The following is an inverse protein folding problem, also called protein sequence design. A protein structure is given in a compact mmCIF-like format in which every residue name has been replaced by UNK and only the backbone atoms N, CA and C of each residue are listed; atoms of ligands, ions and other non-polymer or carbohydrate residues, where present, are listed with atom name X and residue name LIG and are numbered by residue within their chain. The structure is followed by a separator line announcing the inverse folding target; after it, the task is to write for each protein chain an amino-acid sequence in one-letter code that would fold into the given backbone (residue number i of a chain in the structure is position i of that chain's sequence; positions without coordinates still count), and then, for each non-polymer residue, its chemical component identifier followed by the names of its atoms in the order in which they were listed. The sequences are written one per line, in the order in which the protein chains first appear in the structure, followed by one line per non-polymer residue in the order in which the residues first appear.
data_IF_584455889949
#
_entry.id   IF_584455889949
#
_cell.length_a   1.000
_cell.length_b   1.000
_cell.length_c   1.000
_cell.angle_alpha   90.00
_cell.angle_beta   90.00
_cell.angle_gamma   90.00
#
_symmetry.space_group_name_H-M   'P 1'
#
loop_
_entity.id
_entity.type
_entity.pdbx_description
1 polymer ?
#
# COMPACT_ATOMS: atom_id res chain seq x y z
N UNK A 1 -7.55 1.37 -43.97
CA UNK A 1 -6.04 1.26 -43.82
C UNK A 1 -5.44 -0.11 -44.11
N UNK A 2 -4.18 -0.29 -44.54
CA UNK A 2 -3.81 -1.71 -44.77
C UNK A 2 -3.30 -2.49 -44.02
N UNK A 3 -3.28 -3.38 -42.97
CA UNK A 3 -2.64 -3.66 -41.66
C UNK A 3 -1.09 -4.06 -42.00
N UNK A 4 -0.76 -4.62 -43.03
CA UNK A 4 0.93 -5.09 -43.17
C UNK A 4 1.88 -3.90 -42.89
N UNK A 5 1.72 -2.92 -42.07
CA UNK A 5 2.99 -2.05 -42.56
C UNK A 5 3.56 -1.35 -40.89
N UNK A 6 2.71 -2.40 -40.00
CA UNK A 6 3.37 -1.82 -38.14
C UNK A 6 4.69 -2.44 -38.07
N UNK A 7 4.95 -2.99 -39.06
CA UNK A 7 6.95 -3.63 -38.89
C UNK A 7 8.08 -2.18 -39.06
N UNK A 8 7.87 -1.77 -37.65
CA UNK A 8 8.92 -0.72 -38.12
C UNK A 8 9.91 -1.65 -36.85
N UNK A 9 11.54 -2.04 -37.26
CA UNK A 9 12.64 -2.65 -36.52
C UNK A 9 12.77 -3.77 -36.26
N UNK A 10 13.04 -4.76 -36.80
CA UNK A 10 13.52 -6.27 -36.34
C UNK A 10 15.32 -5.28 -36.38
N UNK A 11 15.82 -5.44 -35.00
CA UNK A 11 17.24 -5.47 -34.97
C UNK A 11 17.97 -7.04 -34.75
N UNK A 12 18.17 -7.76 -35.48
CA UNK A 12 19.26 -9.12 -35.21
C UNK A 12 20.45 -8.80 -34.32
N UNK A 13 20.55 -9.17 -32.62
CA UNK A 13 21.65 -8.41 -32.39
C UNK A 13 22.81 -9.83 -31.89
N UNK A 14 21.99 -11.23 -32.32
CA UNK A 14 22.86 -12.30 -32.67
C UNK A 14 22.77 -13.77 -32.80
N UNK A 15 23.03 -14.67 -33.47
CA UNK A 15 22.43 -15.65 -33.89
C UNK A 15 21.31 -16.50 -33.53
N UNK A 16 20.94 -16.20 -32.29
CA UNK A 16 19.92 -17.23 -31.93
C UNK A 16 19.34 -16.33 -30.43
N UNK A 17 19.00 -15.03 -30.57
CA UNK A 17 17.83 -13.97 -29.49
C UNK A 17 16.78 -13.74 -30.37
N UNK A 18 15.96 -13.95 -29.78
CA UNK A 18 14.77 -12.96 -30.78
C UNK A 18 14.35 -12.22 -29.73
N UNK A 19 13.79 -10.82 -30.18
CA UNK A 19 13.48 -9.75 -29.47
C UNK A 19 12.30 -8.87 -30.47
N UNK A 20 11.11 -8.90 -29.51
CA UNK A 20 10.07 -8.15 -29.97
C UNK A 20 9.85 -7.01 -29.13
N UNK A 21 9.56 -5.88 -30.19
CA UNK A 21 9.26 -5.29 -29.28
C UNK A 21 8.04 -3.44 -29.67
N UNK A 22 7.76 -3.17 -28.73
CA UNK A 22 6.55 -2.23 -28.76
C UNK A 22 5.93 -0.82 -28.20
N UNK A 23 6.23 0.33 -28.97
CA UNK A 23 6.15 1.62 -28.21
C UNK A 23 4.98 1.99 -27.69
N UNK A 24 4.56 3.06 -26.77
CA UNK A 24 3.71 3.93 -26.38
C UNK A 24 3.74 4.82 -25.79
N UNK A 25 3.29 6.19 -26.65
CA UNK A 25 3.44 6.93 -25.43
C UNK A 25 2.45 7.46 -24.49
N UNK A 26 2.77 7.98 -23.37
CA UNK A 26 1.76 7.63 -22.33
C UNK A 26 1.15 9.39 -21.95
N UNK A 27 0.59 9.41 -23.38
CA UNK A 27 -0.30 10.69 -23.49
C UNK A 27 -1.57 10.88 -22.11
N UNK A 28 -2.03 9.52 -21.86
CA UNK A 28 -3.16 9.93 -20.23
C UNK A 28 -2.14 10.17 -19.35
N UNK A 29 -0.81 10.78 -19.56
CA UNK A 29 0.17 11.43 -18.18
C UNK A 29 0.33 12.15 -18.38
N UNK A 30 -0.18 12.95 -18.41
CA UNK A 30 0.12 14.40 -19.28
C UNK A 30 1.73 14.69 -18.45
N UNK A 31 2.21 14.81 -17.31
CA UNK A 31 3.42 15.15 -16.73
C UNK A 31 4.56 14.02 -17.66
N UNK A 32 4.80 13.03 -17.20
CA UNK A 32 4.91 11.62 -18.46
C UNK A 32 5.21 11.87 -19.84
N UNK A 33 4.05 12.49 -20.35
CA UNK A 33 4.58 12.56 -22.02
C UNK A 33 4.99 14.07 -21.95
N UNK A 34 4.97 14.91 -21.28
CA UNK A 34 5.66 16.43 -21.24
C UNK A 34 6.94 16.03 -21.29
N UNK A 35 7.42 14.80 -20.16
CA UNK A 35 9.14 14.64 -20.18
C UNK A 35 9.37 13.79 -21.37
N UNK A 36 8.27 13.48 -22.46
CA UNK A 36 8.95 12.48 -23.50
C UNK A 36 9.24 11.18 -22.93
N UNK A 37 8.29 10.50 -21.76
CA UNK A 37 8.56 9.16 -21.20
C UNK A 37 7.28 8.66 -22.50
N UNK A 38 8.43 6.87 -22.74
CA UNK A 38 7.18 5.92 -23.63
C UNK A 38 7.29 4.81 -22.16
N UNK A 39 6.56 4.16 -22.79
CA UNK A 39 6.54 2.70 -22.27
C UNK A 39 6.06 1.30 -23.25
N UNK A 40 6.73 0.65 -23.20
CA UNK A 40 6.99 -0.27 -23.88
C UNK A 40 6.98 -1.83 -23.96
N UNK A 41 6.65 -2.83 -24.64
CA UNK A 41 6.31 -4.14 -24.67
C UNK A 41 7.52 -4.90 -25.01
N UNK A 42 8.45 -6.02 -23.93
CA UNK A 42 9.76 -6.25 -24.91
C UNK A 42 9.55 -8.07 -24.27
N UNK A 43 9.22 -8.42 -25.03
CA UNK A 43 9.64 -9.72 -25.10
C UNK A 43 11.13 -10.38 -25.62
N UNK A 44 11.82 -11.04 -24.88
CA UNK A 44 13.48 -11.88 -25.10
C UNK A 44 13.47 -13.09 -25.21
N UNK A 45 13.42 -14.04 -26.44
CA UNK A 45 13.75 -15.10 -26.21
C UNK A 45 15.15 -16.14 -26.31
N UNK A 46 15.50 -17.00 -25.88
CA UNK A 46 16.69 -17.38 -25.82
C UNK A 46 16.70 -18.49 -26.08
N UNK A 47 17.64 -19.73 -27.07
CA UNK A 47 17.26 -21.24 -26.83
C UNK A 47 17.58 -21.59 -25.17
N UNK A 48 16.81 -22.47 -24.51
CA UNK A 48 16.92 -23.54 -23.71
C UNK A 48 16.59 -22.68 -22.43
N UNK A 49 16.44 -21.41 -22.55
CA UNK A 49 15.63 -20.50 -21.74
C UNK A 49 14.45 -20.16 -21.68
N UNK A 50 13.27 -19.95 -20.49
CA UNK A 50 11.99 -19.13 -20.70
C UNK A 50 12.28 -17.62 -21.08
N UNK A 51 11.21 -17.51 -21.92
CA UNK A 51 10.77 -16.15 -22.41
C UNK A 51 10.70 -14.95 -21.35
N UNK A 52 11.37 -14.24 -21.35
CA UNK A 52 11.19 -12.85 -20.54
C UNK A 52 10.54 -11.63 -21.25
N UNK A 53 9.43 -11.35 -20.39
CA UNK A 53 8.85 -10.85 -20.63
C UNK A 53 9.31 -9.48 -19.93
N UNK A 54 8.82 -7.93 -20.44
CA UNK A 54 9.17 -6.70 -19.59
C UNK A 54 8.51 -5.35 -19.89
N UNK A 55 8.04 -5.02 -19.05
CA UNK A 55 7.52 -3.81 -19.34
C UNK A 55 8.50 -2.97 -19.39
N UNK A 56 8.86 -2.04 -20.23
CA UNK A 56 9.77 -0.89 -20.28
C UNK A 56 9.75 0.05 -20.26
N UNK A 57 9.70 1.12 -19.69
CA UNK A 57 9.97 2.72 -19.51
C UNK A 57 11.43 3.20 -20.27
N UNK A 58 11.38 4.32 -21.33
CA UNK A 58 12.51 5.06 -21.93
C UNK A 58 12.09 6.38 -21.35
N UNK A 59 13.09 7.08 -21.45
CA UNK A 59 13.08 8.99 -21.31
C UNK A 59 14.82 9.07 -21.84
N UNK A 60 15.04 10.04 -22.77
CA UNK A 60 16.19 10.51 -23.21
C UNK A 60 16.80 9.12 -23.89
N UNK A 61 18.00 9.06 -22.76
CA UNK A 61 19.10 7.93 -22.91
C UNK A 61 18.88 6.98 -22.15
N UNK A 62 17.94 6.76 -21.00
CA UNK A 62 17.93 6.33 -20.11
C UNK A 62 16.47 4.90 -20.25
N UNK A 63 16.67 3.90 -19.78
CA UNK A 63 15.96 3.11 -19.65
C UNK A 63 15.61 2.30 -18.53
N UNK A 64 14.28 1.78 -17.73
CA UNK A 64 14.55 0.81 -17.08
C UNK A 64 13.01 -0.12 -17.29
N UNK A 65 13.51 -1.09 -16.80
CA UNK A 65 12.25 -2.73 -17.00
C UNK A 65 12.01 -3.06 -15.98
N UNK A 66 10.67 -3.71 -16.01
CA UNK A 66 9.61 -4.49 -14.98
C UNK A 66 9.51 -5.57 -15.59
N UNK A 67 10.11 -6.94 -14.71
CA UNK A 67 9.35 -8.08 -14.95
C UNK A 67 8.44 -8.73 -14.64
N UNK A 68 7.59 -8.84 -15.84
CA UNK A 68 6.27 -9.20 -16.41
C UNK A 68 6.14 -10.62 -16.25
N UNK A 69 5.46 -11.02 -14.97
CA UNK A 69 4.87 -12.97 -15.28
C UNK A 69 3.07 -12.57 -15.66
N UNK A 70 2.57 -11.63 -16.30
CA UNK A 70 1.34 -11.81 -16.97
C UNK A 70 1.46 -12.13 -18.17
N UNK A 71 0.06 -13.13 -18.78
CA UNK A 71 -0.21 -13.67 -19.74
C UNK A 71 -1.91 -13.79 -20.03
N UNK A 72 -2.30 -12.46 -20.93
CA UNK A 72 -3.68 -12.43 -21.15
C UNK A 72 -4.24 -11.39 -20.20
N UNK A 73 -4.89 -10.10 -20.79
CA UNK A 73 -5.68 -9.36 -20.82
C UNK A 73 -6.24 -8.53 -22.02
N UNK A 74 -7.81 -8.80 -22.59
CA UNK A 74 -9.21 -8.38 -22.87
C UNK A 74 -9.26 -6.97 -22.54
N UNK A 75 -9.56 -6.13 -23.26
CA UNK A 75 -9.64 -4.29 -22.87
C UNK A 75 -10.89 -4.55 -23.16
N UNK A 76 -12.04 -5.26 -23.05
CA UNK A 76 -13.52 -4.73 -23.01
C UNK A 76 -14.16 -4.98 -21.81
N UNK A 77 -15.52 -4.41 -22.13
CA UNK A 77 -16.35 -4.54 -20.54
C UNK A 77 -16.84 -6.15 -20.77
N UNK A 78 -16.77 -6.55 -19.61
CA UNK A 78 -17.17 -7.98 -19.07
C UNK A 78 -18.14 -8.57 -19.77
N UNK A 79 -19.36 -7.66 -20.34
CA UNK A 79 -20.77 -7.42 -20.79
C UNK A 79 -20.40 -7.91 -22.30
N UNK A 80 -19.34 -7.50 -22.85
CA UNK A 80 -18.97 -7.94 -24.22
C UNK A 80 -18.49 -9.03 -24.64
N UNK A 81 -17.74 -9.92 -23.62
CA UNK A 81 -17.22 -11.18 -23.74
C UNK A 81 -18.79 -12.10 -24.74
N UNK A 82 -17.98 -12.83 -25.51
CA UNK A 82 -18.74 -14.11 -26.32
C UNK A 82 -19.29 -14.94 -24.72
N UNK A 83 -20.10 -15.64 -24.92
CA UNK A 83 -20.54 -16.24 -24.06
C UNK A 83 -20.08 -17.90 -23.53
N UNK A 84 -18.70 -18.01 -24.57
CA UNK A 84 -18.05 -19.02 -23.99
C UNK A 84 -17.00 -18.43 -23.95
N UNK A 85 -16.54 -17.04 -23.97
CA UNK A 85 -15.17 -16.64 -23.78
C UNK A 85 -14.59 -17.49 -22.24
N UNK A 86 -13.52 -18.29 -22.34
CA UNK A 86 -12.42 -18.82 -21.61
C UNK A 86 -11.65 -17.07 -20.62
N UNK A 87 -12.55 -17.11 -19.45
CA UNK A 87 -12.12 -16.22 -18.46
C UNK A 87 -10.71 -16.61 -18.07
N UNK A 88 -9.79 -15.12 -17.68
CA UNK A 88 -8.04 -15.49 -17.26
C UNK A 88 -8.24 -16.24 -16.05
N UNK A 89 -7.17 -17.52 -16.05
CA UNK A 89 -7.09 -18.33 -14.70
C UNK A 89 -5.46 -18.31 -14.22
N UNK A 90 -5.15 -18.03 -13.17
CA UNK A 90 -3.88 -17.91 -12.65
C UNK A 90 -3.06 -18.93 -13.46
N UNK A 91 -2.06 -19.01 -14.22
CA UNK A 91 -1.13 -19.57 -14.19
C UNK A 91 -0.20 -20.36 -13.63
N UNK A 92 -0.16 -19.81 -12.09
CA UNK A 92 0.42 -20.46 -11.41
C UNK A 92 0.23 -21.88 -10.61
N UNK A 93 -0.86 -22.52 -11.33
CA UNK A 93 -1.50 -23.73 -11.74
C UNK A 93 -1.48 -24.82 -12.55
N UNK A 94 -1.19 -24.07 -13.66
CA UNK A 94 -1.61 -25.03 -14.73
C UNK A 94 -0.52 -23.25 -15.43
N UNK A 95 0.88 -23.84 -15.72
CA UNK A 95 1.27 -23.37 -16.70
C UNK A 95 0.98 -23.13 -18.27
N UNK A 96 0.89 -22.38 -18.93
CA UNK A 96 0.34 -22.19 -20.58
C UNK A 96 1.53 -21.78 -21.01
N UNK A 97 2.16 -23.05 -21.86
CA UNK A 97 2.92 -22.85 -22.92
C UNK A 97 2.27 -22.36 -24.18
N UNK A 98 2.76 -21.20 -24.48
CA UNK A 98 2.74 -20.56 -25.73
C UNK A 98 3.90 -20.09 -26.50
N UNK A 99 3.87 -20.02 -27.99
CA UNK A 99 4.54 -19.94 -28.69
C UNK A 99 5.28 -18.09 -28.21
N UNK A 100 6.54 -18.12 -28.87
CA UNK A 100 6.96 -16.76 -28.45
C UNK A 100 6.25 -15.58 -28.64
N UNK A 101 5.61 -15.39 -29.92
CA UNK A 101 5.01 -14.47 -30.50
C UNK A 101 3.78 -14.66 -29.97
N UNK A 102 3.12 -15.77 -29.34
CA UNK A 102 1.75 -15.07 -28.37
C UNK A 102 2.19 -14.22 -27.31
N UNK A 103 3.48 -14.82 -26.39
CA UNK A 103 3.82 -14.14 -25.43
C UNK A 103 4.03 -12.33 -25.56
N UNK A 104 4.47 -12.41 -26.67
CA UNK A 104 4.44 -10.83 -27.18
C UNK A 104 3.23 -10.07 -27.02
N UNK A 105 1.92 -10.96 -28.13
CA UNK A 105 0.78 -9.97 -28.04
C UNK A 105 0.16 -9.97 -27.09
N UNK A 106 0.18 -10.66 -25.76
CA UNK A 106 -0.25 -10.89 -25.06
C UNK A 106 0.10 -9.36 -23.79
N UNK A 107 1.25 -9.72 -23.84
CA UNK A 107 2.12 -8.14 -22.73
C UNK A 107 1.63 -7.20 -23.78
N UNK A 108 2.13 -6.88 -24.87
CA UNK A 108 1.48 -5.72 -25.79
C UNK A 108 0.25 -5.14 -25.58
N UNK A 109 -1.08 -6.22 -25.66
CA UNK A 109 -2.23 -5.91 -25.39
C UNK A 109 -2.28 -5.23 -24.08
N UNK A 110 -1.94 -5.63 -23.23
CA UNK A 110 -1.79 -5.07 -21.41
C UNK A 110 -1.08 -3.90 -21.88
N UNK A 111 0.18 -3.76 -22.09
CA UNK A 111 1.03 -2.56 -22.16
C UNK A 111 0.12 -1.64 -22.93
N UNK A 112 -0.42 -1.72 -24.02
CA UNK A 112 -0.88 -0.96 -24.70
C UNK A 112 -2.57 -0.39 -24.08
N UNK A 113 -2.89 -1.32 -23.51
CA UNK A 113 -4.26 -1.00 -21.94
C UNK A 113 -3.45 0.00 -21.35
N UNK A 114 -2.62 -0.28 -20.60
CA UNK A 114 -1.60 0.88 -19.48
C UNK A 114 -1.72 1.70 -20.06
N UNK A 115 -0.93 2.59 -21.65
CA UNK A 115 -0.82 3.54 -21.92
C UNK A 115 -2.21 3.84 -22.35
N UNK A 116 -3.10 3.21 -22.76
CA UNK A 116 -4.24 4.18 -23.22
C UNK A 116 -5.70 4.36 -21.92
N UNK A 117 -5.59 3.74 -20.87
CA UNK A 117 -5.72 4.10 -19.62
C UNK A 117 -5.11 4.77 -19.18
N UNK A 118 -3.74 5.59 -18.80
CA UNK A 118 -2.87 6.17 -17.72
C UNK A 118 -2.57 5.59 -16.46
N UNK A 119 -1.13 5.71 -16.28
CA UNK A 119 -0.54 5.08 -15.24
C UNK A 119 -1.23 5.36 -13.94
N UNK A 120 -1.53 7.03 -13.65
CA UNK A 120 -2.26 7.30 -12.68
C UNK A 120 -3.78 6.62 -12.39
N UNK A 121 -4.53 6.60 -13.21
CA UNK A 121 -5.83 6.19 -13.12
C UNK A 121 -5.50 4.02 -13.01
N UNK A 122 -4.39 3.79 -13.61
CA UNK A 122 -4.34 2.08 -13.24
C UNK A 122 -4.32 2.40 -11.95
N UNK A 123 -3.18 2.95 -11.19
CA UNK A 123 -3.21 3.07 -9.45
C UNK A 123 -4.46 3.34 -8.71
N UNK A 124 -5.46 4.32 -9.18
CA UNK A 124 -6.68 4.33 -8.24
C UNK A 124 -7.27 3.44 -8.91
N UNK A 125 -7.73 2.32 -10.06
CA UNK A 125 -8.30 1.18 -9.96
C UNK A 125 -8.17 0.14 -9.26
N UNK A 126 -6.85 0.20 -9.36
CA UNK A 126 -6.25 -1.22 -9.07
C UNK A 126 -6.41 -1.27 -7.46
N UNK A 127 -6.77 0.08 -6.53
CA UNK A 127 -6.90 0.45 -5.14
C UNK A 127 -8.68 -0.31 -4.73
N UNK A 128 -9.25 -0.11 -6.23
CA UNK A 128 -10.98 -0.11 -5.86
C UNK A 128 -11.39 -1.87 -6.36
N UNK A 129 -10.41 -2.17 -6.71
CA UNK A 129 -10.14 -3.67 -7.58
C UNK A 129 -10.13 -4.42 -6.45
N UNK A 130 -9.53 -4.14 -5.35
CA UNK A 130 -8.91 -5.07 -4.01
C UNK A 130 -8.22 -6.30 -4.18
N UNK A 131 -9.17 -7.45 -4.08
CA UNK A 131 -8.34 -8.43 -4.35
C UNK A 131 -8.53 -9.34 -5.97
N UNK A 132 -8.91 -8.77 -6.49
CA UNK A 132 -9.23 -8.78 -8.42
C UNK A 132 -7.71 -9.22 -8.46
N UNK A 133 -7.39 -9.85 -9.42
CA UNK A 133 -6.25 -10.65 -10.24
C UNK A 133 -6.17 -9.47 -11.58
N UNK A 134 -6.37 -8.10 -11.66
CA UNK A 134 -5.90 -7.52 -12.16
C UNK A 134 -4.39 -7.33 -12.56
N UNK A 135 -3.88 -7.58 -13.41
CA UNK A 135 -2.53 -7.94 -13.88
C UNK A 135 -1.60 -6.65 -12.86
N UNK A 136 -2.42 -5.69 -12.04
CA UNK A 136 -1.53 -4.60 -11.63
C UNK A 136 -1.25 -4.40 -10.44
N UNK A 137 -0.86 -5.75 -9.84
CA UNK A 137 -0.82 -5.90 -8.07
C UNK A 137 0.06 -4.93 -7.31
N UNK A 138 0.46 -4.63 -5.86
CA UNK A 138 1.44 -3.49 -5.07
C UNK A 138 2.85 -4.12 -5.65
N UNK A 139 2.99 -5.44 -5.84
CA UNK A 139 4.23 -5.40 -6.06
C UNK A 139 4.63 -4.83 -7.72
N UNK A 140 3.57 -5.05 -8.69
CA UNK A 140 3.80 -4.37 -9.96
C UNK A 140 3.92 -2.97 -9.79
N UNK A 141 3.05 -2.12 -9.00
CA UNK A 141 3.20 -0.63 -9.34
C UNK A 141 4.64 -0.76 -8.02
N UNK A 142 5.02 -0.87 -7.04
CA UNK A 142 6.53 -1.05 -6.81
C UNK A 142 7.59 -0.95 -8.14
N UNK A 143 7.46 -1.44 -8.56
CA UNK A 143 8.47 -1.89 -9.69
C UNK A 143 8.36 -0.86 -11.01
N UNK A 144 7.04 -0.63 -10.96
CA UNK A 144 6.57 0.41 -11.92
C UNK A 144 7.46 1.92 -11.63
N UNK A 145 6.90 2.26 -10.09
CA UNK A 145 7.48 3.41 -9.52
C UNK A 145 8.67 3.46 -9.58
N UNK A 146 9.65 2.64 -9.20
CA UNK A 146 11.26 2.21 -9.09
C UNK A 146 11.36 2.62 -10.76
N UNK A 147 11.01 2.05 -11.63
CA UNK A 147 11.77 2.09 -12.90
C UNK A 147 11.17 3.32 -13.66
N UNK A 148 10.60 3.91 -13.10
CA UNK A 148 9.80 5.33 -13.73
C UNK A 148 11.02 6.54 -13.01
N UNK A 149 11.43 6.19 -11.35
CA UNK A 149 11.77 7.05 -10.76
C UNK A 149 13.45 7.47 -11.15
N UNK A 150 14.16 5.99 -11.76
CA UNK A 150 15.04 6.45 -12.78
C UNK A 150 14.96 6.54 -13.70
N UNK A 151 13.98 6.87 -14.66
CA UNK A 151 14.05 7.79 -16.40
C UNK A 151 13.34 8.71 -16.33
N UNK A 152 12.69 9.32 -15.12
CA UNK A 152 11.89 10.27 -15.12
C UNK A 152 11.97 10.95 -13.56
N UNK A 153 12.09 11.40 -12.76
CA UNK A 153 12.12 11.31 -11.23
C UNK A 153 11.43 12.74 -10.89
N UNK A 154 11.55 13.57 -11.77
CA UNK A 154 10.57 14.60 -11.60
C UNK A 154 9.13 14.28 -12.05
N UNK A 155 9.01 13.82 -13.21
CA UNK A 155 7.97 13.67 -13.88
C UNK A 155 6.91 12.06 -12.18
N UNK A 156 7.76 11.20 -12.02
CA UNK A 156 7.61 10.04 -10.90
C UNK A 156 6.79 10.93 -10.03
N UNK A 157 7.50 11.82 -9.33
CA UNK A 157 7.09 12.71 -7.92
C UNK A 157 5.65 13.38 -8.36
N UNK A 158 5.39 13.72 -9.35
CA UNK A 158 4.68 14.86 -9.72
C UNK A 158 3.34 13.54 -9.82
N UNK A 159 3.15 12.31 -10.75
CA UNK A 159 2.75 11.33 -10.58
C UNK A 159 2.30 10.62 -8.85
N UNK A 160 2.93 10.28 -8.35
CA UNK A 160 3.19 9.90 -6.72
C UNK A 160 2.21 11.28 -6.11
N UNK A 161 2.27 12.16 -6.33
CA UNK A 161 1.70 13.27 -5.51
C UNK A 161 0.49 13.45 -6.05
N UNK A 162 -0.10 13.59 -7.15
CA UNK A 162 -1.51 13.19 -7.87
C UNK A 162 -1.96 11.35 -7.44
N UNK A 163 -1.42 10.79 -7.38
CA UNK A 163 -2.13 9.83 -6.85
C UNK A 163 -2.19 9.87 -5.01
N UNK A 164 -1.43 10.18 -4.39
CA UNK A 164 -1.25 10.96 -2.81
C UNK A 164 -2.30 11.71 -2.50
N UNK A 165 -2.76 12.56 -2.91
CA UNK A 165 -3.99 13.23 -2.82
C UNK A 165 -4.99 12.17 -3.04
N UNK A 166 -5.38 11.64 -4.33
CA UNK A 166 -6.66 11.12 -4.46
C UNK A 166 -7.31 9.99 -3.00
N UNK A 167 -6.07 9.75 -3.07
CA UNK A 167 -5.94 8.23 -1.97
C UNK A 167 -6.43 9.14 -0.33
N UNK A 168 -5.69 9.96 -0.35
CA UNK A 168 -6.45 10.84 0.96
C UNK A 168 -7.82 11.60 0.86
N UNK A 169 -8.30 11.62 -0.73
CA UNK A 169 -9.75 12.30 -0.36
C UNK A 169 -10.67 11.13 -0.40
N UNK A 170 -9.97 9.91 -1.14
CA UNK A 170 -10.57 8.41 -1.31
C UNK A 170 -11.13 8.24 0.29
N UNK A 171 -10.19 7.56 0.94
CA UNK A 171 -9.80 6.83 1.96
C UNK A 171 -10.24 5.49 2.12
N UNK A 172 -10.22 4.66 3.37
CA UNK A 172 -10.36 3.65 3.17
C UNK A 172 -9.20 2.33 3.26
N UNK A 173 -9.42 1.25 3.51
CA UNK A 173 -8.28 0.44 4.01
C UNK A 173 -7.82 0.00 2.85
N UNK A 174 -8.23 -0.21 1.90
CA UNK A 174 -7.34 -0.37 0.43
C UNK A 174 -6.50 0.82 -0.19
N UNK A 175 -7.04 1.76 0.61
CA UNK A 175 -5.54 3.27 0.14
C UNK A 175 -4.45 3.19 1.23
N UNK A 176 -4.91 1.94 1.90
CA UNK A 176 -3.51 2.17 2.98
C UNK A 176 -2.63 1.11 2.21
N UNK A 177 -2.36 -0.07 1.73
CA UNK A 177 -1.43 -0.30 0.85
C UNK A 177 -0.87 0.25 -0.34
N UNK A 178 -1.51 0.98 -1.13
CA UNK A 178 -1.62 2.00 -2.00
C UNK A 178 -0.51 3.22 -1.28
N UNK A 179 -0.92 3.81 -0.14
CA UNK A 179 0.00 4.83 -0.12
C UNK A 179 1.13 4.49 0.81
N UNK A 180 1.16 2.95 1.39
CA UNK A 180 2.52 2.14 1.82
C UNK A 180 3.55 1.91 0.64
N UNK A 181 2.84 1.77 -0.53
CA UNK A 181 3.72 1.74 -1.81
C UNK A 181 4.17 2.82 -2.08
N UNK A 182 3.51 3.98 -2.47
CA UNK A 182 3.72 5.54 -2.38
C UNK A 182 4.83 6.37 -1.95
N UNK A 183 4.57 6.11 -0.44
CA UNK A 183 5.20 6.72 0.53
C UNK A 183 6.67 5.99 0.83
N UNK A 184 7.24 4.50 0.03
CA UNK A 184 8.09 4.17 -0.35
C UNK A 184 9.15 4.83 -1.31
N UNK A 185 8.03 4.86 -2.21
CA UNK A 185 8.92 5.54 -3.74
C UNK A 185 9.09 7.15 -3.25
N UNK A 186 8.27 7.72 -2.65
CA UNK A 186 8.48 9.43 -2.34
C UNK A 186 9.53 9.21 -1.69
N UNK A 187 9.66 8.45 -0.39
CA UNK A 187 11.15 8.73 0.12
C UNK A 187 12.24 7.78 -0.65
N UNK A 188 12.26 7.53 -1.54
CA UNK A 188 13.47 7.00 -2.33
C UNK A 188 13.84 8.00 -3.63
N UNK A 189 12.88 8.75 -4.08
CA UNK A 189 12.89 10.37 -4.74
C UNK A 189 13.58 11.43 -4.08
N UNK A 190 12.96 11.32 -2.70
CA UNK A 190 13.17 12.64 -1.88
C UNK A 190 15.14 12.58 -1.35
N UNK A 191 15.52 11.19 -1.75
CA UNK A 191 16.69 10.81 -1.40
C UNK A 191 17.76 11.36 -2.45
N UNK A 192 17.09 10.53 -3.79
CA UNK A 192 18.08 10.38 -4.94
C UNK A 192 17.75 11.81 -5.62
N UNK A 193 16.69 12.29 -5.96
CA UNK A 193 16.61 13.48 -6.74
C UNK A 193 17.23 14.77 -5.54
N UNK A 194 18.08 15.64 -5.77
CA UNK A 194 18.57 16.85 -5.09
C UNK A 194 17.57 17.87 -5.69
N UNK A 195 17.09 17.76 -6.92
CA UNK A 195 16.19 19.15 -7.26
C UNK A 195 15.06 19.32 -7.14
N UNK A 196 14.23 18.84 -5.84
CA UNK A 196 13.26 18.91 -5.48
C UNK A 196 12.55 20.16 -4.83
N UNK A 197 11.46 20.89 -5.29
CA UNK A 197 11.29 22.49 -5.15
C UNK A 197 10.94 22.65 -3.74
N UNK A 198 11.03 23.57 -2.81
CA UNK A 198 11.18 23.92 -1.84
C UNK A 198 9.39 23.64 -0.96
N UNK A 199 8.94 23.69 -2.09
CA UNK A 199 7.58 24.14 -1.98
C UNK A 199 6.90 23.03 -1.74
N UNK A 200 7.43 21.37 -2.35
CA UNK A 200 6.67 19.93 -2.26
C UNK A 200 7.35 19.80 -1.14
N UNK A 201 8.45 19.62 -0.99
CA UNK A 201 9.31 19.53 0.43
C UNK A 201 8.69 20.18 1.90
N UNK A 202 8.06 21.55 1.68
CA UNK A 202 7.13 21.82 2.39
C UNK A 202 5.75 21.36 2.87
N UNK A 203 5.12 21.14 1.73
CA UNK A 203 3.96 20.17 1.68
C UNK A 203 4.55 18.86 2.63
N UNK A 204 5.11 18.09 1.88
CA UNK A 204 5.88 16.61 2.48
C UNK A 204 6.05 16.75 3.75
N UNK A 205 6.74 17.77 4.13
CA UNK A 205 6.98 18.04 5.89
C UNK A 205 5.43 17.77 6.61
N UNK A 206 4.24 17.81 5.84
CA UNK A 206 2.96 17.15 6.74
C UNK A 206 2.44 16.03 6.31
N UNK A 207 2.95 15.10 6.16
CA UNK A 207 2.80 13.96 5.70
C UNK A 207 2.95 12.67 6.70
N UNK A 208 1.41 12.33 6.81
CA UNK A 208 1.35 11.39 8.08
C UNK A 208 2.97 10.31 8.54
N UNK A 209 3.40 9.68 7.35
CA UNK A 209 4.21 9.05 7.29
C UNK A 209 6.04 9.16 8.20
N UNK A 210 6.50 9.27 8.90
CA UNK A 210 8.09 9.18 9.65
C UNK A 210 8.67 9.62 8.26
N UNK A 211 9.03 7.92 7.87
CA UNK A 211 9.83 8.23 7.10
C UNK A 211 9.77 9.21 6.04
N UNK A 212 8.82 9.73 5.50
CA UNK A 212 8.85 10.53 4.11
C UNK A 212 9.09 12.06 4.85
N UNK A 213 8.99 12.43 6.20
CA UNK A 213 9.30 13.71 6.66
C UNK A 213 10.81 13.57 7.35
N UNK A 214 11.29 12.63 7.55
CA UNK A 214 12.60 12.54 7.86
C UNK A 214 13.63 12.57 6.52
N UNK A 215 12.67 12.20 5.15
CA UNK A 215 13.61 12.22 3.94
C UNK A 215 13.38 13.78 4.06
N UNK A 216 12.38 14.33 4.07
CA UNK A 216 12.48 15.68 3.53
C UNK A 216 13.16 16.58 4.82
N UNK A 217 13.47 15.95 5.64
CA UNK A 217 14.73 16.83 6.84
C UNK A 217 15.85 16.44 6.72
N UNK A 218 16.48 15.74 5.57
CA UNK A 218 17.69 15.06 5.31
C UNK A 218 17.86 15.90 3.86
N UNK A 219 16.71 16.22 3.45
CA UNK A 219 16.90 16.62 1.87
C UNK A 219 18.20 18.30 1.64
N UNK A 220 18.56 18.65 0.32
CA UNK A 220 19.74 19.45 0.75
C UNK A 220 19.00 20.62 0.15
N UNK A 221 17.23 21.04 -0.31
CA UNK A 221 16.70 21.96 -0.70
C UNK A 221 15.41 22.20 0.78
N UNK A 222 15.69 21.38 1.54
CA UNK A 222 14.06 22.23 2.48
C UNK A 222 15.11 22.92 3.07
N UNK A 223 13.74 24.10 3.24
CA UNK A 223 13.08 25.30 3.65
C UNK A 223 13.70 25.18 4.80
N UNK A 224 14.44 26.16 5.88
CA UNK A 224 14.78 26.86 7.28
C UNK A 224 13.72 26.36 8.21
N UNK A 225 12.83 26.73 8.33
CA UNK A 225 11.09 26.87 8.29
C UNK A 225 10.76 25.42 8.18
N UNK A 226 10.79 24.72 7.49
CA UNK A 226 10.24 23.34 7.07
C UNK A 226 11.30 22.12 8.48
N UNK A 227 12.70 22.85 8.39
CA UNK A 227 13.71 22.57 9.65
C UNK A 227 12.90 22.56 11.28
N UNK A 228 12.85 23.80 11.30
CA UNK A 228 12.08 24.27 12.35
C UNK A 228 10.96 23.11 12.87
N UNK A 229 10.44 23.47 11.85
CA UNK A 229 8.74 22.50 12.02
C UNK A 229 9.30 20.74 12.41
N UNK A 230 9.56 20.35 11.77
CA UNK A 230 10.34 18.81 11.36
C UNK A 230 10.83 18.55 12.73
N UNK A 231 11.90 19.66 13.26
CA UNK A 231 12.00 18.86 14.44
C UNK A 231 11.26 19.76 16.13
N UNK A 232 10.26 20.35 15.75
CA UNK A 232 9.37 20.33 16.54
C UNK A 232 8.28 18.93 16.58
N UNK A 233 8.13 18.54 15.54
CA UNK A 233 7.30 17.08 15.22
C UNK A 233 8.29 16.04 15.81
N UNK A 234 9.47 15.85 15.52
CA UNK A 234 10.28 15.27 15.99
C UNK A 234 10.63 14.91 17.61
N UNK A 235 10.33 16.12 17.98
CA UNK A 235 10.51 15.64 19.85
C UNK A 235 8.92 15.48 20.08
N UNK A 236 7.75 15.97 19.45
CA UNK A 236 6.79 15.63 20.36
C UNK A 236 6.38 14.14 20.00
N UNK A 237 7.00 13.43 19.16
CA UNK A 237 6.77 12.21 18.73
C UNK A 237 7.97 11.59 19.61
N UNK A 238 8.93 11.76 19.55
CA UNK A 238 9.74 11.67 20.64
C UNK A 238 9.34 11.31 22.07
N UNK A 239 8.39 12.54 22.62
CA UNK A 239 8.34 12.28 23.73
C UNK A 239 7.15 11.52 24.25
N UNK A 240 6.39 11.10 23.08
CA UNK A 240 5.19 10.44 23.00
C UNK A 240 5.64 9.04 23.38
N UNK A 241 6.22 8.56 22.71
CA UNK A 241 7.05 7.14 22.39
C UNK A 241 8.00 6.69 24.04
N UNK A 242 8.53 8.36 24.77
CA UNK A 242 9.37 7.68 25.91
C UNK A 242 8.56 7.49 27.03
N UNK A 243 8.75 6.47 27.70
CA UNK A 243 8.61 5.48 28.44
C UNK A 243 8.69 6.42 29.91
N UNK A 244 9.28 7.34 29.89
CA UNK A 244 9.96 8.33 31.19
C UNK A 244 8.89 9.47 30.91
N UNK A 245 8.18 9.77 29.66
CA UNK A 245 7.77 11.06 29.59
C UNK A 245 6.46 10.90 30.91
N UNK A 246 6.31 12.39 31.29
CA UNK A 246 5.49 12.16 32.32
C UNK A 246 3.89 12.45 31.89
N UNK A 247 3.04 11.79 32.53
CA UNK A 247 1.37 12.01 32.39
C UNK A 247 1.09 12.76 31.66
N UNK A 248 1.05 13.96 32.51
CA UNK A 248 0.70 15.62 32.05
C UNK A 248 0.88 15.78 30.46
N UNK A 249 2.21 15.78 30.06
CA UNK A 249 3.02 15.87 28.90
C UNK A 249 2.54 15.25 27.86
N UNK A 250 1.97 12.97 28.44
CA UNK A 250 1.35 12.49 27.54
C UNK A 250 -0.19 12.90 27.18
N UNK A 251 -1.34 13.64 28.19
CA UNK A 251 -1.90 14.34 27.78
C UNK A 251 -2.61 15.33 27.09
N UNK A 252 -1.33 16.02 27.19
CA UNK A 252 -1.37 17.09 26.13
C UNK A 252 -0.75 16.93 24.76
N UNK A 253 -0.02 15.37 24.55
CA UNK A 253 -0.12 15.44 23.10
C UNK A 253 -1.54 14.59 22.73
N UNK A 254 -1.73 13.18 23.50
CA UNK A 254 -3.05 13.05 22.83
C UNK A 254 -4.02 14.12 22.55
N UNK A 255 -3.98 15.21 22.45
CA UNK A 255 -4.63 16.44 21.28
C UNK A 255 -4.09 16.61 20.18
N UNK A 256 -2.71 16.14 19.79
CA UNK A 256 -1.73 16.55 18.69
C UNK A 256 -2.81 16.51 17.75
N UNK A 257 -2.49 16.78 16.44
CA UNK A 257 -3.04 17.14 15.01
C UNK A 257 -2.18 15.83 14.23
N UNK A 258 -1.28 15.60 14.38
CA UNK A 258 -0.82 13.95 13.94
C UNK A 258 -0.71 13.07 15.03
N UNK A 259 -1.93 12.12 13.92
CA UNK A 259 -2.57 10.93 14.47
C UNK A 259 -1.45 9.94 15.04
N UNK A 260 0.25 9.91 14.53
CA UNK A 260 1.17 9.15 15.06
C UNK A 260 1.39 9.44 16.39
N UNK A 261 1.27 10.74 16.42
CA UNK A 261 1.72 11.26 18.16
C UNK A 261 0.87 11.05 18.96
N UNK A 262 -0.40 10.74 18.61
CA UNK A 262 -1.70 10.07 19.21
C UNK A 262 -1.50 8.68 19.16
N UNK A 263 -1.20 8.09 18.57
CA UNK A 263 -0.97 6.67 18.56
C UNK A 263 -0.02 6.38 19.34
N UNK A 264 1.27 6.95 19.17
CA UNK A 264 2.57 6.73 20.04
C UNK A 264 2.23 7.00 21.66
N UNK A 265 1.36 8.04 22.08
CA UNK A 265 0.58 8.12 23.14
C UNK A 265 -0.08 7.49 23.85
N UNK A 266 -1.29 6.40 22.76
CA UNK A 266 -1.97 5.77 23.15
C UNK A 266 -1.18 4.11 23.60
N UNK A 267 -0.34 3.75 23.19
CA UNK A 267 0.69 2.89 23.06
C UNK A 267 1.70 3.09 24.20
N UNK A 268 2.00 4.43 24.64
CA UNK A 268 3.18 4.27 26.12
C UNK A 268 2.31 3.97 27.39
N UNK A 269 2.65 2.99 27.30
CA UNK A 269 2.55 2.07 29.00
C UNK A 269 2.65 3.44 30.30
N UNK A 270 3.15 4.79 30.17
CA UNK A 270 2.84 5.50 31.12
C UNK A 270 1.29 6.28 30.87
N UNK A 271 0.98 6.34 29.92
CA UNK A 271 -0.35 7.21 29.42
C UNK A 271 -1.67 6.96 30.22
N UNK A 272 -2.14 8.03 30.82
CA UNK A 272 -3.19 7.77 32.22
C UNK A 272 -4.22 7.28 32.00
N UNK A 273 -5.32 6.25 32.30
CA UNK A 273 -6.50 5.45 31.95
C UNK A 273 -7.58 6.69 31.07
N UNK A 274 -7.62 7.96 31.73
CA UNK A 274 -8.39 8.70 31.56
C UNK A 274 -8.13 9.43 30.06
N UNK A 275 -6.81 9.39 29.90
CA UNK A 275 -6.07 9.65 28.49
C UNK A 275 -6.75 8.27 27.39
N UNK A 276 -6.68 7.44 27.88
CA UNK A 276 -6.69 6.12 27.08
C UNK A 276 -8.02 5.91 26.88
N UNK A 277 -9.04 6.36 27.96
CA UNK A 277 -10.65 6.48 27.87
C UNK A 277 -10.81 7.01 26.47
N UNK A 278 -10.14 8.62 27.05
CA UNK A 278 -10.68 9.31 26.12
C UNK A 278 -10.33 9.20 24.34
N UNK A 279 -8.69 8.34 24.10
CA UNK A 279 -8.33 8.04 22.96
C UNK A 279 -8.68 7.03 22.46
N UNK A 280 -9.94 6.03 22.98
CA UNK A 280 -10.46 5.04 22.46
C UNK A 280 -11.97 5.79 21.85
N UNK A 281 -11.89 7.07 21.76
CA UNK A 281 -12.90 7.72 20.61
C UNK A 281 -11.88 8.56 19.15
N UNK A 282 -11.33 8.19 19.20
CA UNK A 282 -10.36 9.03 18.35
C UNK A 282 -10.59 7.87 16.65
N UNK A 283 -11.06 9.41 15.74
CA UNK A 283 -11.28 8.89 14.66
C UNK A 283 -10.24 7.84 13.93
N UNK A 284 -9.11 8.19 14.32
CA UNK A 284 -8.51 7.15 13.59
C UNK A 284 -8.03 6.03 14.29
N UNK A 285 -8.54 4.51 13.52
CA UNK A 285 -8.16 3.46 13.86
C UNK A 285 -7.20 2.66 14.66
N UNK A 286 -6.06 3.02 14.20
CA UNK A 286 -4.51 3.20 14.80
C UNK A 286 -4.44 3.66 15.97
N UNK A 287 -5.40 4.62 16.72
CA UNK A 287 -4.78 5.15 17.51
C UNK A 287 -5.91 4.42 18.51
N UNK A 288 -7.47 4.26 18.54
CA UNK A 288 -7.69 3.26 19.23
C UNK A 288 -7.53 1.68 19.03
N UNK A 289 -6.77 0.96 18.33
CA UNK A 289 -5.65 -0.31 18.17
C UNK A 289 -4.36 -0.17 19.14
N UNK A 290 -3.90 0.90 19.50
CA UNK A 290 -3.18 2.05 20.42
C UNK A 290 -3.49 1.70 21.76
N UNK A 291 -4.74 2.08 22.26
CA UNK A 291 -5.21 1.94 23.19
C UNK A 291 -5.36 0.27 23.53
N UNK A 292 -6.12 -0.09 22.94
CA UNK A 292 -6.48 -1.48 22.58
C UNK A 292 -4.89 -2.69 23.02
N UNK A 293 -3.60 -2.21 22.78
CA UNK A 293 -2.62 -2.69 22.81
C UNK A 293 -2.30 -2.22 24.36
N UNK A 294 -2.42 -1.10 24.78
CA UNK A 294 -1.82 -1.01 26.04
C UNK A 294 -2.11 -1.92 27.38
N UNK A 295 -0.96 -1.74 28.06
CA UNK A 295 -1.61 -2.99 29.67
C UNK A 295 -2.61 -2.34 30.38
N UNK A 296 -2.13 -0.72 30.91
CA UNK A 296 -3.32 0.31 31.59
C UNK A 296 -4.43 1.05 30.85
N UNK A 297 -4.72 0.08 29.45
CA UNK A 297 -6.26 0.03 29.28
C UNK A 297 -7.18 -0.55 30.43
N UNK A 298 -8.06 0.31 30.70
CA UNK A 298 -9.34 0.13 31.51
C UNK A 298 -9.95 -1.14 30.99
N UNK A 299 -10.92 -1.83 31.94
CA UNK A 299 -11.60 -3.20 31.47
C UNK A 299 -12.97 -2.71 30.75
N UNK A 300 -13.19 -1.50 30.91
CA UNK A 300 -14.66 -0.71 30.53
C UNK A 300 -14.38 -0.37 28.93
N UNK A 301 -12.93 0.39 28.74
CA UNK A 301 -13.07 0.79 27.76
C UNK A 301 -11.99 -0.50 26.78
N UNK A 302 -11.63 -1.43 27.13
CA UNK A 302 -11.38 -2.68 26.43
C UNK A 302 -13.22 -2.69 25.85
N UNK A 303 -14.19 -3.65 26.72
CA UNK A 303 -15.37 -3.85 26.58
C UNK A 303 -16.14 -2.87 25.19
N UNK A 304 -15.60 -1.25 25.28
CA UNK A 304 -16.33 -0.84 24.54
C UNK A 304 -15.46 -1.05 23.08
N UNK A 305 -14.49 -0.74 23.10
CA UNK A 305 -13.14 -1.42 21.97
C UNK A 305 -13.81 -2.42 21.10
N UNK A 306 -14.47 -3.55 21.66
CA UNK A 306 -14.92 -4.78 21.29
C UNK A 306 -15.62 -5.16 20.30
N UNK A 307 -16.53 -3.62 20.23
CA UNK A 307 -17.72 -3.29 19.39
C UNK A 307 -17.34 -2.11 18.42
N UNK A 308 -15.73 -2.09 18.03
CA UNK A 308 -15.24 -1.42 17.22
C UNK A 308 -15.55 -1.81 16.05
N UNK A 309 -15.94 -1.08 15.17
CA UNK A 309 -16.41 -1.61 13.43
C UNK A 309 -15.41 -1.94 12.77
N UNK A 310 -14.04 -1.50 13.17
CA UNK A 310 -12.56 -2.04 12.76
C UNK A 310 -12.30 -3.24 13.27
N UNK A 311 -12.23 -4.42 12.03
CA UNK A 311 -11.69 -5.54 13.05
C UNK A 311 -10.32 -5.64 13.24
N UNK A 312 -8.95 -4.96 13.10
CA UNK A 312 -8.01 -4.68 13.50
C UNK A 312 -8.07 -4.52 15.06
N UNK A 313 -8.78 -3.83 15.27
CA UNK A 313 -8.87 -3.00 16.75
C UNK A 313 -9.68 -4.46 17.39
N UNK A 314 -10.85 -4.85 17.23
CA UNK A 314 -11.18 -5.63 17.89
C UNK A 314 -10.61 -6.94 18.10
N UNK A 315 -9.65 -7.41 17.07
CA UNK A 315 -8.28 -8.30 16.94
C UNK A 315 -7.52 -8.15 18.18
N UNK A 316 -6.96 -6.60 17.91
CA UNK A 316 -6.04 -6.25 19.16
C UNK A 316 -7.04 -6.70 20.87
N UNK A 317 -7.81 -6.52 21.04
CA UNK A 317 -8.59 -6.44 22.27
C UNK A 317 -9.01 -8.32 22.38
N UNK A 318 -8.84 -8.81 21.46
CA UNK A 318 -8.80 -10.26 22.04
C UNK A 318 -7.59 -10.73 22.30
N UNK A 319 -6.60 -10.35 21.67
CA UNK A 319 -5.27 -10.44 22.28
C UNK A 319 -4.59 -10.10 23.11
N UNK A 320 -5.62 -9.04 23.92
CA UNK A 320 -4.43 -8.11 25.01
C UNK A 320 -5.23 -8.89 26.51
N UNK A 321 -4.29 -8.96 27.16
CA UNK A 321 -4.17 -9.92 28.46
C UNK A 321 -5.16 -9.19 29.78
N UNK A 322 -5.89 -7.72 29.82
CA UNK A 322 -6.55 -7.70 30.36
C UNK A 322 -7.50 -7.08 29.97
N UNK A 323 -8.16 -8.12 29.20
CA UNK A 323 -9.39 -8.16 28.39
C UNK A 323 -10.34 -8.85 29.49
N UNK A 324 -11.47 -8.25 29.51
CA UNK A 324 -12.20 -9.29 30.98
C UNK A 324 -12.54 -10.27 30.25
N UNK A 325 -13.13 -11.46 31.02
CA UNK A 325 -13.54 -12.90 30.46
C UNK A 325 -14.88 -12.66 29.80
N UNK A 326 -15.96 -11.28 30.09
CA UNK A 326 -16.80 -11.73 29.83
C UNK A 326 -16.65 -11.02 28.36
N UNK A 327 -15.98 -10.14 27.80
CA UNK A 327 -15.66 -9.76 26.67
C UNK A 327 -15.26 -10.28 25.70
N UNK A 328 -14.15 -11.70 26.05
CA UNK A 328 -13.70 -12.01 25.57
C UNK A 328 -14.69 -13.64 25.06
N UNK A 329 -16.13 -13.86 25.63
CA UNK A 329 -16.75 -14.35 25.71
C UNK A 329 -17.75 -13.30 24.72
N UNK A 330 -17.79 -13.03 24.64
CA UNK A 330 -18.74 -11.86 23.42
C UNK A 330 -17.66 -11.81 22.31
N UNK A 331 -16.38 -11.59 22.01
CA UNK A 331 -15.43 -11.93 21.28
C UNK A 331 -15.20 -13.35 20.40
N UNK A 332 -15.88 -14.30 21.47
CA UNK A 332 -15.65 -16.04 21.14
C UNK A 332 -17.32 -15.70 19.78
N UNK A 333 -17.92 -15.05 19.81
CA UNK A 333 -19.57 -15.09 18.76
C UNK A 333 -19.29 -13.85 17.42
N UNK A 334 -17.71 -13.41 17.35
CA UNK A 334 -17.02 -12.27 16.98
C UNK A 334 -17.52 -12.70 15.31
N UNK A 335 -17.89 -11.88 14.32
CA UNK A 335 -17.99 -12.35 13.14
C UNK A 335 -16.84 -12.69 11.81
N UNK A 336 -15.72 -11.83 12.72
CA UNK A 336 -14.50 -12.42 11.78
C UNK A 336 -13.32 -14.16 12.45
N UNK A 337 -13.36 -14.17 11.13
CA UNK A 337 -13.27 -15.76 11.75
C UNK A 337 -11.75 -15.80 12.95
N UNK A 338 -10.70 -15.02 12.20
CA UNK A 338 -9.36 -14.64 13.12
C UNK A 338 -9.63 -14.10 14.28
N UNK A 339 -10.75 -13.51 14.99
CA UNK A 339 -10.61 -13.28 16.32
C UNK A 339 -11.18 -14.41 17.08
N UNK A 340 -12.24 -14.79 16.34
CA UNK A 340 -12.74 -16.49 16.83
C UNK A 340 -11.84 -17.61 17.55
N UNK A 341 -10.47 -17.50 16.14
CA UNK A 341 -9.43 -18.40 16.65
C UNK A 341 -8.24 -17.87 17.70
N UNK A 342 -8.52 -16.62 17.92
CA UNK A 342 -7.53 -16.11 18.84
C UNK A 342 -8.30 -16.62 20.24
N UNK A 343 -9.36 -16.26 20.41
CA UNK A 343 -9.97 -16.96 21.82
C UNK A 343 -10.24 -18.01 22.03
N UNK A 344 -10.10 -19.05 20.71
CA UNK A 344 -10.35 -20.54 21.08
C UNK A 344 -8.61 -20.93 21.32
N UNK A 345 -7.74 -20.32 21.22
CA UNK A 345 -6.43 -20.69 21.52
C UNK A 345 -6.21 -20.00 22.86
N UNK A 346 -6.39 -18.93 23.76
CA UNK A 346 -6.48 -18.58 24.56
C UNK A 346 -7.40 -19.93 25.76
N UNK A 347 -8.60 -19.77 25.01
CA UNK A 347 -9.48 -20.90 26.41
C UNK A 347 -8.71 -22.11 26.25
N UNK A 348 -8.10 -22.44 24.79
CA UNK A 348 -6.76 -23.49 25.59
C UNK A 348 -6.06 -23.67 26.30
N UNK A 349 -5.37 -23.05 26.38
CA UNK A 349 -3.92 -22.31 27.04
C UNK A 349 -4.54 -22.06 28.53
N UNK A 350 -5.56 -21.77 29.24
CA UNK A 350 -6.04 -21.41 30.65
C UNK A 350 -6.41 -22.74 31.07
N UNK A 351 -6.20 -22.95 32.49
CA UNK A 351 -6.52 -24.02 33.12
C UNK A 351 -7.87 -24.05 33.33
N UNK A 352 -8.67 -25.32 33.66
CA UNK A 352 -9.37 -25.71 33.62
C UNK A 352 -10.84 -25.04 34.50
N UNK A 353 -10.02 -23.56 35.24
CA UNK A 353 -11.09 -22.98 36.27
C UNK A 353 -11.61 -21.77 35.19
N UNK A 354 -11.11 -21.65 33.99
CA UNK A 354 -12.11 -20.69 33.03
C UNK A 354 -12.96 -20.83 32.71
N UNK A 355 -13.47 -22.35 33.02
CA UNK A 355 -14.77 -22.66 32.63
C UNK A 355 -16.38 -21.95 32.96
N UNK A 356 -16.53 -21.19 33.77
CA UNK A 356 -17.53 -21.03 35.10
C UNK A 356 -18.41 -19.58 34.36
N UNK A 357 -17.41 -18.54 33.75
CA UNK A 357 -18.10 -17.38 33.01
C UNK A 357 -18.85 -17.92 31.81
N UNK A 358 -18.37 -18.55 30.71
CA UNK A 358 -18.62 -19.25 29.88
C UNK A 358 -19.99 -20.13 29.23
N UNK A 359 -20.32 -21.01 30.45
CA UNK A 359 -21.25 -21.49 30.48
C UNK A 359 -22.65 -20.76 30.84
N UNK A 360 -22.78 -19.75 32.37
CA UNK A 360 -23.79 -19.00 32.05
C UNK A 360 -24.15 -17.72 31.11
N UNK A 361 -23.25 -17.71 30.26
CA UNK A 361 -23.97 -16.57 29.25
C UNK A 361 -24.49 -17.07 27.84
N UNK A 362 -23.75 -18.48 27.80
CA UNK A 362 -24.39 -19.44 26.44
C UNK A 362 -26.23 -19.94 26.51
N UNK A 363 -26.21 -19.96 27.92
CA UNK A 363 -27.34 -21.11 27.89
C UNK A 363 -27.67 -22.13 27.63
N UNK A 364 -26.28 -23.14 27.37
CA UNK A 364 -26.64 -24.34 27.02
C UNK A 364 -27.24 -25.37 28.01
N UNK A 365 -28.76 -26.08 27.70
CA UNK A 365 -28.80 -26.79 28.68
C UNK A 365 -28.42 -28.38 27.96
#
# INVERSE_FOLDING_TARGET
MNTNDIWKDKRLVSPKLYRWEQWYPLQNDPRLFTAGIEIGARVTVQPEKPPKLRIVFRGGDEEASVDCVHVAVYSGSLESLPPDADLGRSSESHPVILAPEEHFFALNSYVAGIAEVGLGVMFTLAREAGNMPVGFNALMQQQILKALTRVAPAATLDLCLWILDDAILSGGDSAQVLLATLRGALTDLLKGDSNIPPQILARLAWDENEDVRRAVGGHKNTPPETHTYLAEVANREAMARNNNTSPEILARLAGNELKSVREDVARNKKTPPEVLARLAGDQNWRVRSGVAVNKSTPPEVLARLAEDEVLDVRRVVAVNKNTPPEVLARLASDTDWFVREKIERKRKKASPYWRNPFREALGDQ
#
